data_IF_422038239133
#
_entry.id   IF_422038239133
#
_cell.length_a   1.000
_cell.length_b   1.000
_cell.length_c   1.000
_cell.angle_alpha   90.00
_cell.angle_beta   90.00
_cell.angle_gamma   90.00
#
_symmetry.space_group_name_H-M   'P 1'
#
loop_
_entity.id
_entity.type
_entity.pdbx_description
1 polymer ?
#
# COMPACT_ATOMS: atom_id res chain seq x y z
N UNK A 1 -0.47 -10.36 2.79
CA UNK A 1 1.06 -10.99 2.47
C UNK A 1 1.72 -9.55 1.91
N UNK A 2 3.03 -9.77 2.66
CA UNK A 2 4.25 -8.72 2.02
C UNK A 2 5.04 -9.15 1.34
N UNK A 3 5.63 -9.55 0.39
CA UNK A 3 6.67 -10.02 -0.34
C UNK A 3 7.21 -9.20 -1.41
N UNK A 4 8.86 -9.85 -1.33
CA UNK A 4 9.20 -8.94 -2.65
C UNK A 4 9.14 -9.03 -3.64
N UNK A 5 9.09 -8.38 -5.07
CA UNK A 5 9.20 -8.43 -6.12
C UNK A 5 9.81 -9.49 -6.79
N UNK A 6 9.66 -10.37 -7.52
CA UNK A 6 9.84 -11.59 -8.13
C UNK A 6 10.51 -10.89 -9.60
N UNK A 7 12.14 -11.59 -10.03
CA UNK A 7 12.80 -11.63 -10.97
C UNK A 7 13.25 -10.41 -11.26
N UNK A 8 13.26 -9.83 -12.33
CA UNK A 8 13.98 -8.59 -12.53
C UNK A 8 13.59 -7.33 -11.63
N UNK A 9 12.66 -7.21 -10.77
CA UNK A 9 11.83 -6.22 -10.33
C UNK A 9 12.48 -6.38 -8.66
N UNK A 10 12.73 -8.02 -8.02
CA UNK A 10 12.97 -8.30 -6.82
C UNK A 10 13.83 -7.43 -5.88
N UNK A 11 14.40 -6.26 -6.64
CA UNK A 11 15.43 -5.25 -5.37
C UNK A 11 14.51 -3.69 -5.78
N UNK A 12 13.36 -3.63 -6.20
CA UNK A 12 12.91 -2.31 -6.65
C UNK A 12 11.29 -2.14 -6.45
N UNK A 13 10.50 -3.48 -6.24
CA UNK A 13 9.08 -3.60 -5.57
C UNK A 13 9.48 -4.18 -4.56
N UNK A 14 7.89 -3.96 -4.03
CA UNK A 14 7.38 -4.68 -2.92
C UNK A 14 5.71 -5.05 -3.28
N UNK A 15 5.35 -6.33 -3.11
CA UNK A 15 3.77 -6.67 -3.51
C UNK A 15 3.21 -6.38 -1.83
N UNK A 16 1.97 -5.44 -1.87
CA UNK A 16 1.21 -5.81 -1.07
C UNK A 16 -0.26 -6.25 -1.38
N UNK A 17 -0.25 -7.42 -1.10
CA UNK A 17 -1.42 -8.22 -1.55
C UNK A 17 -2.56 -8.30 -0.21
N UNK A 18 -3.70 -8.00 -1.03
CA UNK A 18 -5.01 -7.85 -0.03
C UNK A 18 -6.23 -9.08 -0.21
N UNK A 19 -6.53 -9.89 0.19
CA UNK A 19 -7.32 -11.26 -0.21
C UNK A 19 -7.87 -11.43 1.60
N UNK A 20 -8.95 -12.04 0.82
CA UNK A 20 -9.63 -12.74 2.45
C UNK A 20 -10.51 -12.14 3.01
N UNK A 21 -11.25 -12.62 3.97
CA UNK A 21 -12.24 -11.71 5.05
C UNK A 21 -11.36 -11.21 5.71
N UNK A 22 -9.95 -10.70 6.31
CA UNK A 22 -9.17 -9.90 6.82
C UNK A 22 -8.77 -8.96 5.75
N UNK A 23 -9.73 -8.88 4.64
CA UNK A 23 -9.27 -7.57 3.44
C UNK A 23 -9.87 -6.48 3.31
N UNK A 24 -10.42 -5.97 4.62
CA UNK A 24 -11.28 -4.82 5.26
C UNK A 24 -10.59 -3.66 4.73
N UNK A 25 -11.61 -2.31 4.27
CA UNK A 25 -11.27 -0.87 4.12
C UNK A 25 -10.18 -0.46 5.08
N UNK A 26 -10.70 -0.97 6.16
CA UNK A 26 -9.79 -0.49 7.87
C UNK A 26 -8.08 -0.66 7.64
N UNK A 27 -7.96 -2.15 7.10
CA UNK A 27 -6.80 -2.64 6.73
C UNK A 27 -5.90 -2.56 5.42
N UNK A 28 -6.72 -1.75 4.61
CA UNK A 28 -6.05 -1.28 3.24
C UNK A 28 -5.61 0.51 3.98
N UNK A 29 -6.67 0.81 4.69
CA UNK A 29 -6.15 2.31 4.90
C UNK A 29 -4.55 2.12 5.85
N UNK A 30 -4.80 1.43 6.93
CA UNK A 30 -3.97 0.72 7.86
C UNK A 30 -2.63 0.38 6.70
N UNK A 31 -2.30 -0.05 5.86
CA UNK A 31 -1.09 -0.83 5.57
C UNK A 31 -0.68 0.30 5.05
N UNK A 32 -1.78 1.56 4.07
CA UNK A 32 -1.43 2.73 2.93
C UNK A 32 -0.26 3.75 3.92
N UNK A 33 -1.27 4.24 5.26
CA UNK A 33 -0.54 5.09 5.94
C UNK A 33 0.85 4.51 6.66
N UNK A 34 1.21 3.04 6.85
CA UNK A 34 2.29 1.81 7.64
C UNK A 34 3.61 2.77 6.22
N UNK A 35 3.10 2.44 4.87
CA UNK A 35 3.76 2.25 3.95
C UNK A 35 4.02 4.08 3.61
N UNK A 36 3.40 4.99 3.66
CA UNK A 36 4.03 6.45 3.52
C UNK A 36 4.58 6.55 4.54
N UNK A 37 4.09 6.07 6.02
CA UNK A 37 5.57 6.26 6.90
C UNK A 37 6.88 6.15 6.72
N UNK A 38 6.76 4.99 6.12
CA UNK A 38 8.27 4.40 5.85
C UNK A 38 8.74 4.79 5.13
N UNK A 39 8.07 5.54 3.66
CA UNK A 39 9.04 6.39 2.77
C UNK A 39 9.17 7.37 3.01
N UNK A 40 8.19 8.49 4.07
CA UNK A 40 8.70 9.37 4.39
C UNK A 40 9.89 9.37 5.54
N UNK A 41 10.28 8.32 5.89
CA UNK A 41 11.48 8.29 6.97
C UNK A 41 12.70 8.42 5.95
N UNK A 42 12.26 7.82 4.33
CA UNK A 42 12.98 7.17 3.82
C UNK A 42 13.44 9.11 3.09
N UNK A 43 12.78 9.88 3.65
CA UNK A 43 12.58 10.92 2.63
C UNK A 43 12.09 11.14 1.37
N UNK A 44 11.52 9.87 1.08
CA UNK A 44 11.01 10.35 0.08
C UNK A 44 9.29 10.80 -0.01
N UNK A 45 8.91 11.68 -0.87
CA UNK A 45 7.41 12.89 -0.70
C UNK A 45 6.63 11.86 -0.84
N UNK A 46 5.17 11.27 -0.28
CA UNK A 46 4.07 10.84 -0.27
C UNK A 46 2.71 11.75 0.17
N UNK A 47 1.92 11.68 -1.23
CA UNK A 47 0.83 12.20 -1.04
C UNK A 47 -0.32 11.32 -0.27
N UNK A 48 -0.36 11.18 1.60
CA UNK A 48 -1.13 10.02 1.52
C UNK A 48 -2.83 9.80 1.49
N UNK A 49 -2.74 11.74 1.54
CA UNK A 49 -4.15 12.05 1.49
C UNK A 49 -4.91 11.51 0.49
N UNK A 50 -4.24 11.60 -0.99
CA UNK A 50 -4.64 11.27 -2.09
C UNK A 50 -4.36 9.69 -2.05
N UNK A 51 -3.61 8.96 -1.83
CA UNK A 51 -3.73 7.75 -1.60
C UNK A 51 -5.09 6.65 -1.14
N UNK A 52 -5.29 7.73 0.02
CA UNK A 52 -6.59 7.25 0.99
C UNK A 52 -8.19 7.21 0.07
N UNK A 53 -8.19 8.50 -0.24
CA UNK A 53 -9.40 8.84 -1.41
C UNK A 53 -9.12 7.81 -2.31
N UNK A 54 -8.15 7.79 -3.25
CA UNK A 54 -8.00 6.92 -4.08
C UNK A 54 -8.59 5.16 -3.78
N UNK A 55 -8.14 5.19 -2.65
CA UNK A 55 -8.40 3.72 -2.11
C UNK A 55 -10.00 3.18 -1.84
N UNK A 56 -10.44 4.53 -1.31
CA UNK A 56 -12.18 4.08 -0.96
C UNK A 56 -12.78 4.75 -2.14
N UNK A 57 -12.14 5.34 -3.17
CA UNK A 57 -13.20 4.96 -4.78
C UNK A 57 -12.81 4.46 -5.47
N UNK A 58 -12.07 3.31 -5.21
CA UNK A 58 -11.63 2.06 -6.06
C UNK A 58 -12.83 0.87 -5.45
N UNK A 59 -12.98 0.67 -4.53
CA UNK A 59 -14.39 -0.13 -4.07
C UNK A 59 -15.72 -0.09 -4.05
N UNK A 60 -15.94 1.51 -4.90
CA UNK A 60 -17.14 2.02 -5.55
C UNK A 60 -17.77 0.91 -7.06
N UNK A 61 -17.03 0.68 -7.41
CA UNK A 61 -17.12 0.02 -9.48
C UNK A 61 -17.75 -1.39 -9.05
#
# INVERSE_FOLDING_TARGET
PLSAGGGALAKEMIRVNHYGPDATPGVVRAALTALATALTEQGVPVRLDEALRAAEGAGRR
#
